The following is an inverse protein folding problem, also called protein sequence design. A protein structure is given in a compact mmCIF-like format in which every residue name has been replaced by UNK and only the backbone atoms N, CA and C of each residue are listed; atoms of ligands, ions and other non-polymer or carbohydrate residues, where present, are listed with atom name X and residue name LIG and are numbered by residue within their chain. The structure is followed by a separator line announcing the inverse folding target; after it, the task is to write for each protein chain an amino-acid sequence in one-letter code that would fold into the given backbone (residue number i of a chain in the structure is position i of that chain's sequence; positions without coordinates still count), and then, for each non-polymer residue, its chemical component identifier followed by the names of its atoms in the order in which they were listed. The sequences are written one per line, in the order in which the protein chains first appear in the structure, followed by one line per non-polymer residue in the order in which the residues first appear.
data_IF_902149473836
#
_entry.id   IF_902149473836
#
_cell.length_a   1.000
_cell.length_b   1.000
_cell.length_c   1.000
_cell.angle_alpha   90.00
_cell.angle_beta   90.00
_cell.angle_gamma   90.00
#
_symmetry.space_group_name_H-M   'P 1'
#
loop_
_entity.id
_entity.type
_entity.pdbx_description
1 polymer ?
#
# COMPACT_ATOMS: atom_id res chain seq x y z
N UNK A 1 -5.06 -14.55 1.17
CA UNK A 1 -4.55 -13.90 0.08
C UNK A 1 -5.12 -13.73 -0.90
N UNK A 2 -5.51 -14.30 -1.64
CA UNK A 2 -7.29 -13.71 -2.99
C UNK A 2 -7.50 -12.62 -2.42
N UNK A 3 -8.60 -13.17 -1.07
CA UNK A 3 -9.45 -11.94 -0.99
C UNK A 3 -8.90 -10.66 -0.35
N UNK A 4 -7.65 -10.38 0.18
CA UNK A 4 -7.47 -9.24 0.40
C UNK A 4 -7.24 -8.88 -1.73
N UNK A 5 -6.73 -9.65 -2.34
CA UNK A 5 -6.41 -9.15 -3.45
C UNK A 5 -7.71 -8.64 -4.32
N UNK A 6 -9.09 -9.25 -3.94
CA UNK A 6 -10.26 -9.13 -4.18
C UNK A 6 -11.07 -8.34 -3.80
N UNK A 7 -10.54 -7.69 -2.50
CA UNK A 7 -11.35 -6.84 -1.74
C UNK A 7 -10.34 -5.26 -1.84
N UNK A 8 -8.76 -5.67 -3.00
CA UNK A 8 -7.92 -4.12 -2.80
C UNK A 8 -8.74 -3.28 -4.05
N UNK A 9 -9.33 -3.21 -4.86
CA UNK A 9 -10.08 -2.32 -5.90
C UNK A 9 -10.60 -1.46 -5.70
N UNK A 10 -11.09 -1.44 -4.41
CA UNK A 10 -12.61 -0.59 -4.19
C UNK A 10 -11.89 1.16 -4.12
N UNK A 11 -10.74 1.11 -3.18
CA UNK A 11 -10.28 2.80 -2.72
C UNK A 11 -9.53 3.17 -4.02
N UNK A 12 -9.18 2.07 -4.77
CA UNK A 12 -8.74 2.53 -6.43
C UNK A 12 -9.68 2.89 -7.03
N UNK A 13 -10.45 2.63 -7.36
CA UNK A 13 -12.08 2.75 -8.09
C UNK A 13 -12.06 4.18 -7.39
N UNK A 14 -12.69 4.10 -6.47
CA UNK A 14 -12.92 5.30 -5.64
C UNK A 14 -12.00 6.81 -6.04
N UNK A 15 -10.17 6.65 -6.05
CA UNK A 15 -9.53 7.89 -6.39
C UNK A 15 -9.86 7.95 -7.46
N UNK A 16 -9.70 6.44 -8.52
CA UNK A 16 -9.76 7.00 -10.25
C UNK A 16 -11.44 7.76 -10.39
N UNK A 17 -12.25 8.04 -9.36
CA UNK A 17 -13.72 8.76 -10.36
C UNK A 17 -13.60 9.88 -9.61
N UNK A 18 -12.60 10.09 -8.27
CA UNK A 18 -12.23 11.31 -7.43
C UNK A 18 -11.43 12.24 -8.72
N UNK A 19 -10.60 11.65 -9.50
CA UNK A 19 -9.47 12.23 -10.19
C UNK A 19 -9.79 12.68 -11.75
N UNK A 20 -10.77 11.70 -12.14
CA UNK A 20 -11.65 11.62 -13.36
C UNK A 20 -12.79 12.76 -13.34
N UNK A 21 -13.28 13.27 -12.08
CA UNK A 21 -14.44 14.45 -11.79
C UNK A 21 -13.49 15.98 -11.68
N UNK A 22 -12.57 15.27 -10.98
CA UNK A 22 -11.46 17.12 -11.16
C UNK A 22 -10.99 17.27 -12.08
N UNK A 23 -10.87 15.99 -12.93
CA UNK A 23 -9.91 16.64 -14.48
C UNK A 23 -11.28 16.85 -15.43
N UNK A 24 -12.28 16.24 -15.16
CA UNK A 24 -13.37 16.86 -16.03
C UNK A 24 -14.47 18.04 -15.63
N UNK A 25 -13.60 18.76 -15.06
CA UNK A 25 -13.81 20.35 -14.62
C UNK A 25 -12.67 21.70 -14.59
N UNK A 26 -11.51 20.89 -15.74
CA UNK A 26 -10.28 21.37 -16.42
C UNK A 26 -10.60 22.23 -17.20
N UNK A 27 -9.77 23.41 -17.92
CA UNK A 27 -10.18 24.04 -18.86
C UNK A 27 -10.01 23.17 -20.15
N UNK A 28 -8.49 22.72 -19.78
CA UNK A 28 -8.13 21.72 -20.73
C UNK A 28 -9.09 20.60 -21.88
N UNK A 29 -10.28 20.17 -20.61
CA UNK A 29 -10.95 18.98 -20.91
C UNK A 29 -11.88 19.78 -21.46
N UNK A 30 -12.63 21.27 -20.80
CA UNK A 30 -13.42 21.55 -21.89
C UNK A 30 -13.14 22.06 -23.25
N UNK A 31 -11.94 22.79 -22.97
CA UNK A 31 -11.31 23.17 -24.50
C UNK A 31 -11.51 21.98 -25.66
N UNK A 32 -10.55 21.08 -25.01
CA UNK A 32 -11.37 19.76 -26.07
C UNK A 32 -12.17 19.12 -26.84
N UNK A 33 -13.18 18.88 -25.27
CA UNK A 33 -14.73 19.11 -25.86
C UNK A 33 -15.56 20.32 -26.98
N UNK A 34 -14.83 21.08 -26.99
CA UNK A 34 -15.02 22.62 -27.64
C UNK A 34 -14.34 22.12 -28.90
N UNK A 35 -13.80 21.75 -29.03
CA UNK A 35 -12.79 21.20 -30.28
C UNK A 35 -13.82 19.86 -30.99
N UNK A 36 -14.49 19.20 -30.50
CA UNK A 36 -14.87 17.92 -31.46
C UNK A 36 -14.49 16.76 -30.54
N UNK A 37 -13.47 16.83 -29.38
CA UNK A 37 -13.05 15.26 -29.39
C UNK A 37 -14.07 14.40 -28.96
N UNK A 38 -14.39 13.00 -29.37
CA UNK A 38 -14.78 11.76 -29.29
C UNK A 38 -14.89 11.70 -27.78
N UNK A 39 -15.98 10.62 -26.64
CA UNK A 39 -15.77 10.98 -25.08
C UNK A 39 -14.47 9.08 -25.08
N UNK A 40 -14.47 8.76 -26.28
CA UNK A 40 -13.44 7.55 -26.08
C UNK A 40 -11.91 7.97 -26.11
N UNK A 41 -12.08 8.63 -27.08
CA UNK A 41 -10.63 9.28 -27.73
C UNK A 41 -10.44 10.01 -26.46
N UNK A 42 -11.19 11.12 -25.86
CA UNK A 42 -10.67 12.25 -24.46
C UNK A 42 -10.78 11.05 -23.19
N UNK A 43 -11.37 9.85 -23.06
CA UNK A 43 -10.93 8.77 -22.25
C UNK A 43 -9.77 8.44 -21.79
N UNK A 44 -9.09 7.73 -23.13
CA UNK A 44 -7.94 7.02 -23.20
C UNK A 44 -6.32 8.12 -23.57
N UNK A 45 -6.60 8.98 -24.09
CA UNK A 45 -5.87 10.12 -24.09
C UNK A 45 -5.16 11.39 -23.10
N UNK A 46 -6.35 11.60 -22.71
CA UNK A 46 -6.01 12.40 -21.64
C UNK A 46 -6.55 12.06 -20.33
N UNK A 47 -7.70 11.24 -20.16
CA UNK A 47 -8.21 11.05 -18.71
C UNK A 47 -7.34 9.79 -17.87
N UNK A 48 -7.12 8.50 -18.85
CA UNK A 48 -6.86 7.44 -18.39
C UNK A 48 -5.09 7.94 -17.62
N UNK A 49 -4.39 8.75 -18.75
CA UNK A 49 -3.00 8.73 -17.95
C UNK A 49 -3.02 9.80 -17.16
N UNK A 50 -3.78 10.82 -16.86
CA UNK A 50 -3.66 11.89 -15.95
C UNK A 50 -3.83 10.97 -14.98
N UNK A 51 -4.92 9.96 -14.55
CA UNK A 51 -5.63 9.56 -13.71
C UNK A 51 -4.65 8.23 -13.09
N UNK A 52 -3.75 7.71 -13.80
CA UNK A 52 -2.70 6.57 -13.58
C UNK A 52 -1.71 7.43 -12.08
N UNK A 53 -1.28 8.78 -12.64
CA UNK A 53 -0.24 9.21 -11.63
C UNK A 53 -0.58 9.07 -10.12
N UNK A 54 -1.94 9.76 -9.72
CA UNK A 54 -2.42 9.38 -8.35
C UNK A 54 -2.42 7.73 -7.49
N UNK A 55 -3.12 6.73 -8.86
CA UNK A 55 -3.37 5.40 -8.52
C UNK A 55 -1.68 4.65 -8.38
N UNK A 56 -0.90 5.33 -9.06
CA UNK A 56 0.56 4.61 -8.84
C UNK A 56 0.97 4.98 -7.48
N UNK A 57 0.83 6.46 -6.76
CA UNK A 57 0.97 6.83 -5.43
C UNK A 57 0.09 5.96 -4.54
N UNK A 58 -0.98 5.91 -4.67
CA UNK A 58 -1.85 4.70 -4.11
C UNK A 58 -1.21 3.90 -3.81
N UNK A 59 -1.15 2.96 -5.36
CA UNK A 59 -0.24 1.67 -4.92
C UNK A 59 1.08 1.56 -4.14
N UNK A 60 1.61 2.44 -3.99
CA UNK A 60 2.96 2.16 -3.65
C UNK A 60 2.61 2.49 -1.99
N UNK A 61 1.65 3.41 -1.66
CA UNK A 61 1.23 3.54 -0.33
C UNK A 61 1.08 2.34 0.60
N UNK A 62 -0.39 1.76 -0.54
CA UNK A 62 -0.39 -0.01 -0.41
C UNK A 62 0.45 -1.01 0.43
N UNK A 63 1.49 -1.07 -0.52
CA UNK A 63 2.49 -2.19 -0.53
C UNK A 63 2.96 -2.03 1.30
N UNK A 64 2.92 -1.12 2.01
CA UNK A 64 3.65 -0.95 3.40
C UNK A 64 2.41 -1.45 4.29
N UNK A 65 0.78 -1.13 3.89
CA UNK A 65 0.05 -1.70 4.71
C UNK A 65 -0.03 -3.50 3.90
N UNK A 66 -0.02 -3.65 2.44
CA UNK A 66 -0.20 -5.28 3.09
C UNK A 66 1.12 -6.19 3.60
N UNK A 67 2.20 -5.49 3.66
CA UNK A 67 3.37 -5.99 4.16
C UNK A 67 2.99 -6.27 5.87
N UNK A 68 2.13 -5.15 6.72
CA UNK A 68 1.52 -5.97 7.71
C UNK A 68 0.44 -6.29 7.91
N UNK A 69 -0.16 -6.41 6.90
CA UNK A 69 -1.27 -7.54 7.01
C UNK A 69 -0.94 -8.83 6.90
N UNK A 70 0.12 -9.14 5.55
CA UNK A 70 1.10 -10.60 5.42
C UNK A 70 1.32 -10.81 6.65
N UNK A 71 2.26 -10.13 7.44
CA UNK A 71 2.56 -10.50 8.88
C UNK A 71 1.99 -10.38 9.73
N UNK A 72 0.59 -10.03 9.99
CA UNK A 72 -0.32 -10.70 10.74
C UNK A 72 -0.62 -11.89 10.34
N UNK A 73 -1.04 -12.61 9.17
CA UNK A 73 -1.53 -13.41 8.80
C UNK A 73 -0.54 -14.90 8.83
N UNK A 74 0.72 -14.30 8.57
CA UNK A 74 1.81 -15.38 9.26
C UNK A 74 1.75 -15.46 10.74
N UNK A 75 1.45 -14.73 11.44
CA UNK A 75 1.20 -14.44 13.10
C UNK A 75 0.76 -15.28 13.52
N UNK A 76 -0.75 -15.27 13.07
CA UNK A 76 -2.11 -15.96 13.22
C UNK A 76 -1.80 -17.70 12.85
N UNK A 77 -0.65 -18.04 11.61
CA UNK A 77 -0.36 -19.25 11.52
C UNK A 77 -1.13 -19.37 10.00
N UNK A 78 -1.81 -18.55 9.31
CA UNK A 78 -2.54 -19.10 8.46
C UNK A 78 -1.73 -18.66 6.96
N UNK A 79 0.01 -18.99 6.90
CA UNK A 79 0.78 -18.92 6.14
C UNK A 79 1.21 -18.17 4.98
N UNK A 80 2.25 -18.45 4.73
CA UNK A 80 3.47 -17.41 4.04
C UNK A 80 4.54 -17.37 4.15
N UNK A 81 5.37 -17.43 2.76
CA UNK A 81 6.72 -17.67 2.91
C UNK A 81 7.69 -16.38 2.78
N UNK A 82 7.11 -15.68 4.07
CA UNK A 82 7.98 -14.26 4.36
C UNK A 82 8.60 -14.33 4.80
N UNK A 83 10.11 -13.86 4.44
CA UNK A 83 11.22 -14.21 5.68
C UNK A 83 10.72 -13.25 6.84
N UNK A 84 10.77 -12.21 6.67
CA UNK A 84 10.63 -11.13 7.91
C UNK A 84 9.49 -11.14 8.70
N UNK A 85 8.45 -11.96 7.98
CA UNK A 85 7.18 -11.72 9.35
C UNK A 85 7.64 -13.21 10.16
N UNK A 86 8.33 -14.10 9.27
CA UNK A 86 8.77 -15.69 9.88
C UNK A 86 9.68 -14.75 11.04
N UNK A 87 10.93 -14.28 10.77
CA UNK A 87 11.77 -13.64 11.62
C UNK A 87 10.72 -13.01 13.03
N UNK A 88 10.00 -11.71 12.86
CA UNK A 88 8.88 -11.96 13.45
C UNK A 88 8.23 -12.59 14.84
N UNK A 89 7.98 -13.58 14.05
CA UNK A 89 6.87 -14.57 14.58
C UNK A 89 8.43 -15.40 15.96
N UNK A 90 9.06 -15.73 14.98
CA UNK A 90 10.13 -16.68 15.85
C UNK A 90 11.06 -15.48 16.71
N UNK A 91 10.89 -14.56 16.74
CA UNK A 91 11.54 -13.43 18.01
C UNK A 91 10.41 -13.49 18.54
N UNK A 92 8.97 -13.73 18.97
CA UNK A 92 7.81 -13.87 20.07
C UNK A 92 8.12 -14.25 20.99
N UNK A 93 8.73 -15.53 21.34
CA UNK A 93 9.00 -16.35 21.97
C UNK A 93 10.24 -15.98 22.61
N UNK A 94 10.82 -15.44 22.33
CA UNK A 94 12.30 -14.41 22.95
C UNK A 94 11.66 -13.19 24.02
N UNK A 95 10.48 -12.55 23.76
CA UNK A 95 9.73 -11.30 24.08
C UNK A 95 9.97 -11.53 25.32
N UNK A 96 9.29 -12.67 26.28
CA UNK A 96 9.35 -13.17 27.50
C UNK A 96 10.40 -13.81 27.94
N UNK A 97 11.60 -13.22 27.72
CA UNK A 97 12.72 -13.51 28.07
C UNK A 97 13.04 -14.86 29.56
N UNK A 98 13.66 -15.65 29.42
CA UNK A 98 14.07 -16.85 30.62
C UNK A 98 13.76 -16.21 32.10
N UNK A 99 12.99 -16.54 32.82
CA UNK A 99 12.79 -15.69 34.01
C UNK A 99 12.19 -14.38 34.46
N UNK A 100 11.45 -14.19 33.21
CA UNK A 100 10.26 -12.98 33.48
C UNK A 100 11.14 -11.72 33.00
N UNK A 101 11.98 -11.41 32.54
CA UNK A 101 12.86 -10.71 31.99
C UNK A 101 12.94 -9.80 30.79
N UNK A 102 12.13 -8.87 30.10
CA UNK A 102 11.71 -8.76 28.71
C UNK A 102 13.20 -7.86 27.99
N UNK A 103 13.73 -7.32 29.49
CA UNK A 103 15.31 -7.16 28.70
C UNK A 103 16.22 -7.74 28.25
N UNK A 104 16.63 -9.19 28.25
CA UNK A 104 17.51 -10.32 28.24
C UNK A 104 17.34 -10.93 27.06
N UNK A 105 16.61 -10.40 25.94
CA UNK A 105 16.60 -10.38 24.67
C UNK A 105 16.14 -9.17 23.73
N UNK A 106 16.30 -8.16 24.16
CA UNK A 106 16.29 -7.02 23.06
C UNK A 106 16.58 -7.17 21.97
N UNK A 107 17.67 -7.66 21.20
CA UNK A 107 18.60 -7.68 20.26
C UNK A 107 17.84 -8.46 19.39
N UNK A 108 16.97 -9.86 19.78
CA UNK A 108 16.58 -10.41 18.96
C UNK A 108 14.81 -9.93 18.17
N UNK A 109 13.97 -8.75 19.30
CA UNK A 109 12.91 -8.12 18.56
C UNK A 109 13.19 -7.06 17.97
N UNK A 110 13.81 -6.04 18.93
CA UNK A 110 14.07 -4.55 18.24
C UNK A 110 14.63 -4.54 17.01
N UNK A 111 15.54 -4.86 16.32
CA UNK A 111 16.21 -4.82 15.03
C UNK A 111 15.01 -5.17 13.87
N UNK A 112 14.51 -6.29 14.12
CA UNK A 112 13.39 -6.77 13.22
C UNK A 112 12.15 -5.40 13.46
N UNK A 113 11.68 -4.91 14.37
CA UNK A 113 10.31 -4.36 14.36
C UNK A 113 10.98 -3.03 14.02
N UNK A 114 12.49 -2.85 14.13
CA UNK A 114 12.81 -1.54 13.70
C UNK A 114 13.06 -1.21 11.61
N UNK A 115 13.61 -2.40 11.44
CA UNK A 115 13.46 -2.73 9.53
C UNK A 115 12.48 -2.51 9.66
N UNK A 116 10.83 -3.29 10.18
CA UNK A 116 9.62 -3.17 9.58
C UNK A 116 9.07 -1.93 9.53
N UNK A 117 8.69 -1.31 10.50
CA UNK A 117 8.77 0.13 10.61
C UNK A 117 9.32 1.27 9.71
N UNK A 118 10.71 1.19 9.53
CA UNK A 118 11.62 1.95 8.59
C UNK A 118 11.05 1.57 7.26
N UNK A 119 11.01 0.27 7.20
CA UNK A 119 9.89 0.05 5.72
C UNK A 119 9.15 0.78 4.95
N UNK A 120 7.98 0.09 6.59
CA UNK A 120 6.57 0.74 5.96
C UNK A 120 6.32 2.27 6.11
N UNK A 121 7.41 2.90 6.70
CA UNK A 121 7.27 4.43 6.77
C UNK A 121 8.33 5.04 5.26
N UNK A 122 9.06 4.04 4.67
CA UNK A 122 9.46 4.45 3.03
C UNK A 122 8.63 4.50 2.34
N UNK A 123 7.83 2.86 2.38
CA UNK A 123 6.79 2.83 1.62
C UNK A 123 5.91 3.72 1.33
N UNK A 124 5.21 4.78 2.63
CA UNK A 124 4.30 5.77 2.95
C UNK A 124 4.50 7.07 2.66
N UNK A 125 5.75 7.79 3.07
CA UNK A 125 6.38 8.77 2.48
C UNK A 125 6.57 8.53 0.71
N UNK A 126 6.92 7.37 0.11
CA UNK A 126 7.25 7.22 -1.32
C UNK A 126 6.13 7.33 -2.06
N UNK A 127 4.90 7.10 -1.64
CA UNK A 127 3.59 7.10 -1.53
C UNK A 127 2.91 8.53 -1.18
N UNK A 128 3.43 9.62 -0.42
CA UNK A 128 3.30 11.30 -0.44
C UNK A 128 3.73 12.14 -0.91
N UNK A 129 4.84 11.67 -1.96
CA UNK A 129 5.83 12.48 -2.42
C UNK A 129 5.64 12.68 -3.59
#
# INVERSE_FOLDING_TARGET
MLTLILFSWMPYARMTNATVSQLRQTEYIQAAIALGASGPRLLRRHLLPNALSPVIVLMARDVGGMVVLAATFVFIGFGGDIAWAIMLVASRDFVIGLGGNPFVYWWAFVPIALALTLFALGWNLLGDG
#
